data_IF_120014132478
#
_entry.id   IF_120014132478
#
_cell.length_a   1.000
_cell.length_b   1.000
_cell.length_c   1.000
_cell.angle_alpha   90.00
_cell.angle_beta   90.00
_cell.angle_gamma   90.00
#
_symmetry.space_group_name_H-M   'P 1'
#
loop_
_entity.id
_entity.type
_entity.pdbx_description
1 polymer ?
#
# COMPACT_ATOMS: atom_id res chain seq x y z
N UNK A 1 -25.98 -30.15 -9.41
CA UNK A 1 -26.83 -28.67 -9.48
C UNK A 1 -25.37 -27.45 -9.64
N UNK A 2 -25.85 -26.58 -10.48
CA UNK A 2 -24.71 -25.59 -10.84
C UNK A 2 -24.42 -24.48 -9.61
N UNK A 3 -22.99 -24.12 -9.33
CA UNK A 3 -22.28 -23.11 -8.63
C UNK A 3 -22.93 -21.95 -9.08
N UNK A 4 -23.49 -21.71 -7.93
CA UNK A 4 -24.61 -20.26 -8.13
C UNK A 4 -23.87 -19.19 -6.95
N UNK A 5 -23.02 -19.50 -7.43
CA UNK A 5 -21.96 -18.30 -6.40
C UNK A 5 -22.50 -16.96 -7.20
N UNK A 6 -23.53 -16.00 -5.89
CA UNK A 6 -23.64 -14.46 -6.84
C UNK A 6 -22.24 -13.77 -7.18
N UNK A 7 -22.60 -13.36 -8.60
CA UNK A 7 -21.35 -12.33 -9.00
C UNK A 7 -21.70 -11.06 -8.19
N UNK A 8 -22.18 -10.56 -7.78
CA UNK A 8 -21.94 -9.17 -6.92
C UNK A 8 -21.88 -9.51 -5.98
N UNK A 9 -22.20 -10.59 -5.04
CA UNK A 9 -21.05 -10.97 -3.39
C UNK A 9 -19.63 -10.53 -3.50
N UNK A 10 -19.21 -11.64 -4.61
CA UNK A 10 -17.98 -11.65 -4.77
C UNK A 10 -17.20 -10.41 -5.35
N UNK A 11 -17.94 -9.30 -6.39
CA UNK A 11 -17.63 -8.34 -6.77
C UNK A 11 -17.58 -7.15 -5.12
N UNK A 12 -18.39 -7.34 -4.36
CA UNK A 12 -18.31 -6.20 -3.41
C UNK A 12 -17.05 -6.76 -2.36
N UNK A 13 -16.67 -7.91 -1.79
CA UNK A 13 -15.57 -8.40 -1.21
C UNK A 13 -14.27 -8.20 -2.06
N UNK A 14 -13.96 -8.26 -3.47
CA UNK A 14 -13.38 -7.67 -4.07
C UNK A 14 -12.62 -6.12 -3.91
N UNK A 15 -13.75 -5.53 -4.00
CA UNK A 15 -13.80 -4.19 -4.08
C UNK A 15 -13.23 -4.09 -2.04
N UNK A 16 -14.04 -4.24 -1.57
CA UNK A 16 -13.60 -3.89 -0.17
C UNK A 16 -11.73 -4.42 0.33
N UNK A 17 -11.58 -5.49 -0.11
CA UNK A 17 -10.10 -6.08 0.00
C UNK A 17 -9.27 -4.86 -0.55
N UNK A 18 -9.87 -4.48 -1.79
CA UNK A 18 -8.71 -3.40 -2.33
C UNK A 18 -8.72 -2.11 -1.57
N UNK A 19 -10.02 -1.42 -1.14
CA UNK A 19 -9.75 -0.75 -0.61
C UNK A 19 -9.71 -0.75 0.96
N UNK A 20 -9.22 -1.72 1.70
CA UNK A 20 -8.51 -2.00 2.89
C UNK A 20 -6.74 -1.48 2.64
N UNK A 21 -6.75 -2.47 1.58
CA UNK A 21 -4.98 -2.81 1.18
C UNK A 21 -4.78 -1.03 0.89
N UNK A 22 -5.32 -0.47 0.50
CA UNK A 22 -5.34 0.97 0.06
C UNK A 22 -4.83 2.41 1.38
N UNK A 23 -5.65 1.25 2.25
CA UNK A 23 -5.54 2.20 3.59
C UNK A 23 -4.00 1.95 4.60
N UNK A 24 -3.84 0.50 4.38
CA UNK A 24 -2.75 0.14 5.04
C UNK A 24 -1.32 0.64 4.54
N UNK A 25 -1.12 1.33 3.32
CA UNK A 25 0.07 1.69 2.47
C UNK A 25 0.42 2.72 2.18
N UNK A 26 1.11 3.31 2.24
CA UNK A 26 1.59 5.22 1.40
C UNK A 26 2.89 4.57 0.43
N UNK A 27 2.49 5.32 -0.58
CA UNK A 27 3.97 5.14 -1.54
C UNK A 27 4.57 6.24 -1.49
N UNK A 28 5.72 6.24 -1.15
CA UNK A 28 6.68 7.52 -1.28
C UNK A 28 8.15 7.37 -2.64
N UNK A 29 8.24 8.40 -3.27
CA UNK A 29 9.46 8.35 -3.67
C UNK A 29 10.67 8.67 -3.14
N UNK A 30 11.58 7.97 -3.58
CA UNK A 30 12.80 7.83 -2.86
C UNK A 30 13.46 9.51 -3.49
N UNK A 31 14.15 10.38 -2.77
CA UNK A 31 14.50 11.56 -3.55
C UNK A 31 15.78 11.63 -4.31
N UNK A 32 16.72 10.54 -3.81
CA UNK A 32 17.62 10.20 -4.14
C UNK A 32 17.73 9.33 -5.65
N UNK A 33 16.89 8.24 -6.16
CA UNK A 33 16.83 7.69 -6.75
C UNK A 33 15.57 7.76 -7.94
N UNK A 34 14.77 8.38 -6.91
CA UNK A 34 13.31 8.09 -7.55
C UNK A 34 12.20 6.67 -7.70
N UNK A 35 13.27 6.06 -6.89
CA UNK A 35 12.77 4.68 -6.85
C UNK A 35 11.25 4.51 -5.62
N UNK A 36 10.15 3.94 -5.85
CA UNK A 36 8.37 3.80 -5.39
C UNK A 36 9.13 3.07 -4.06
N UNK A 37 9.04 3.54 -3.08
CA UNK A 37 8.26 2.51 -2.01
C UNK A 37 7.03 2.87 -1.66
N UNK A 38 7.15 1.54 -0.71
CA UNK A 38 5.77 1.33 -0.40
C UNK A 38 5.78 1.38 1.52
N UNK A 39 5.01 2.20 2.25
CA UNK A 39 5.56 2.59 3.41
C UNK A 39 4.43 2.30 4.34
N UNK A 40 3.77 1.61 5.09
CA UNK A 40 2.43 1.78 6.27
C UNK A 40 2.24 2.71 6.81
N UNK A 41 0.49 3.01 6.98
CA UNK A 41 0.25 4.40 6.90
C UNK A 41 -0.23 4.41 8.64
N UNK A 42 -0.50 5.53 9.39
CA UNK A 42 -0.62 5.02 10.67
C UNK A 42 0.69 5.19 11.54
N UNK A 43 1.72 5.44 11.31
CA UNK A 43 3.01 5.26 12.12
C UNK A 43 3.03 6.95 12.29
N UNK A 44 2.90 7.84 11.78
CA UNK A 44 3.47 9.10 12.24
C UNK A 44 4.44 9.39 11.78
N UNK A 45 5.69 10.04 12.02
CA UNK A 45 7.13 10.19 11.78
C UNK A 45 7.89 9.08 11.04
N UNK A 46 8.55 8.88 10.40
CA UNK A 46 9.09 7.10 9.92
C UNK A 46 10.22 7.71 9.50
N UNK A 47 11.30 6.70 9.43
CA UNK A 47 12.43 6.96 8.86
C UNK A 47 12.28 6.02 7.66
N UNK A 48 12.66 6.36 6.64
CA UNK A 48 12.20 5.15 5.38
C UNK A 48 13.62 5.22 4.58
N UNK A 49 14.11 3.75 4.81
CA UNK A 49 15.36 3.37 3.89
C UNK A 49 14.92 3.08 2.71
N UNK A 50 15.68 3.56 1.21
CA UNK A 50 15.73 3.05 0.66
C UNK A 50 16.09 1.75 0.01
N UNK A 51 15.92 0.70 -0.46
CA UNK A 51 16.27 -0.51 -0.80
C UNK A 51 17.02 -0.53 -2.24
N UNK A 52 16.96 0.04 -3.08
CA UNK A 52 17.57 0.31 -4.12
C UNK A 52 19.41 1.25 -3.61
N UNK A 53 19.20 2.86 -3.18
CA UNK A 53 20.26 3.43 -3.09
C UNK A 53 20.85 3.60 -1.55
N UNK A 54 20.18 3.07 -0.66
CA UNK A 54 20.18 2.96 0.34
C UNK A 54 19.91 3.96 1.74
N UNK A 55 19.59 5.03 0.83
CA UNK A 55 19.57 6.88 1.48
C UNK A 55 18.17 6.37 2.21
N UNK A 56 18.58 6.81 3.27
CA UNK A 56 17.56 7.12 4.50
C UNK A 56 17.07 8.99 4.62
N UNK A 57 15.67 8.82 4.90
CA UNK A 57 14.88 10.70 4.73
C UNK A 57 13.37 9.81 5.70
N UNK A 58 13.44 10.68 6.35
CA UNK A 58 12.31 11.53 7.09
C UNK A 58 10.82 11.68 6.44
N UNK A 59 9.86 10.78 6.93
CA UNK A 59 8.69 11.15 5.98
C UNK A 59 7.56 11.17 7.34
N UNK A 60 6.44 11.64 7.46
CA UNK A 60 4.94 11.73 8.21
C UNK A 60 4.05 10.60 7.01
N UNK A 61 3.69 9.40 7.46
CA UNK A 61 3.16 8.79 6.99
C UNK A 61 1.61 8.66 7.11
#
# INVERSE_FOLDING_TARGET
MLRLVNNAKSWYYRISARRQQAKQYRIFKCPQCGQKLRVPRGKGKVSIKCSKCGNKFLRTT
#
